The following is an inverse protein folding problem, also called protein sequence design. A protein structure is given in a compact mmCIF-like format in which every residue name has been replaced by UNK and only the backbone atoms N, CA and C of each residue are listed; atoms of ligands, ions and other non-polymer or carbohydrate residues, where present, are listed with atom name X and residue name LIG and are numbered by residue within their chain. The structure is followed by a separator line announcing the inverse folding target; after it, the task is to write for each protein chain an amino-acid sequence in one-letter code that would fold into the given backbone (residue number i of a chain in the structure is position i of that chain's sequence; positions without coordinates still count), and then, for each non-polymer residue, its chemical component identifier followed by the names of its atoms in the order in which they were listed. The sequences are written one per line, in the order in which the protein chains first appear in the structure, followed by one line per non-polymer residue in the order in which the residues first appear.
data_IF_898870699370
#
_entry.id   IF_898870699370
#
_cell.length_a   1.000
_cell.length_b   1.000
_cell.length_c   1.000
_cell.angle_alpha   90.00
_cell.angle_beta   90.00
_cell.angle_gamma   90.00
#
_symmetry.space_group_name_H-M   'P 1'
#
loop_
_entity.id
_entity.type
_entity.pdbx_description
1 polymer ?
#
# COMPACT_ATOMS: atom_id res chain seq x y z
N UNK A 1 -28.24 1.23 -18.05
CA UNK A 1 -26.74 0.76 -18.04
C UNK A 1 -25.80 2.46 -17.47
N UNK A 2 -26.22 3.15 -16.39
CA UNK A 2 -25.81 3.75 -15.66
C UNK A 2 -26.12 3.64 -14.27
N UNK A 3 -26.29 2.79 -13.35
CA UNK A 3 -26.05 2.27 -12.02
C UNK A 3 -25.05 1.48 -11.68
N UNK A 4 -24.11 0.92 -12.55
CA UNK A 4 -23.65 0.36 -12.04
C UNK A 4 -21.72 0.99 -12.06
N UNK A 5 -21.97 2.09 -12.64
CA UNK A 5 -20.69 2.90 -12.69
C UNK A 5 -20.80 3.70 -11.22
N UNK A 6 -21.88 4.23 -10.70
CA UNK A 6 -22.25 4.66 -9.53
C UNK A 6 -21.60 3.94 -8.31
N UNK A 7 -21.86 2.89 -8.37
CA UNK A 7 -21.73 1.76 -7.20
C UNK A 7 -19.71 1.60 -7.61
N UNK A 8 -19.38 1.71 -8.49
CA UNK A 8 -17.77 1.91 -8.85
C UNK A 8 -16.98 3.10 -8.16
N UNK A 9 -18.00 4.12 -8.20
CA UNK A 9 -17.20 5.39 -7.87
C UNK A 9 -17.40 5.96 -6.43
N UNK A 10 -18.58 4.89 -5.31
CA UNK A 10 -18.89 4.94 -3.90
C UNK A 10 -18.30 4.71 -3.56
N UNK A 11 -17.56 3.60 -3.55
CA UNK A 11 -16.59 2.59 -3.29
C UNK A 11 -15.29 3.21 -3.07
N UNK A 12 -14.27 4.20 -4.03
CA UNK A 12 -13.34 4.70 -4.64
C UNK A 12 -13.60 6.48 -3.90
N UNK A 13 -14.61 6.85 -3.30
CA UNK A 13 -14.77 7.70 -2.38
C UNK A 13 -15.13 7.68 -0.91
N UNK A 14 -15.39 6.29 -0.54
CA UNK A 14 -15.56 5.91 0.78
C UNK A 14 -13.95 5.62 1.56
N UNK A 15 -12.88 5.48 0.80
CA UNK A 15 -11.65 5.76 1.39
C UNK A 15 -10.44 6.48 0.57
N UNK A 16 -10.88 7.98 0.44
CA UNK A 16 -9.76 8.92 0.85
C UNK A 16 -8.98 8.67 1.58
N UNK A 17 -8.11 8.03 0.81
CA UNK A 17 -6.29 7.93 1.70
C UNK A 17 -5.89 9.08 1.24
N UNK A 18 -6.02 9.98 2.60
CA UNK A 18 -5.55 11.32 2.71
C UNK A 18 -3.85 11.21 1.80
N UNK A 19 -3.76 12.43 0.95
CA UNK A 19 -2.44 12.04 0.50
C UNK A 19 -1.45 12.75 1.23
N UNK A 20 -1.76 12.98 2.73
CA UNK A 20 -1.23 12.83 3.91
C UNK A 20 -0.57 11.53 4.19
N UNK A 21 -1.86 10.68 3.79
CA UNK A 21 -0.85 8.85 4.44
C UNK A 21 0.33 9.01 3.44
N UNK A 22 0.01 9.11 1.92
CA UNK A 22 1.28 8.55 1.25
C UNK A 22 2.18 9.38 1.67
N UNK A 23 2.25 10.75 1.55
CA UNK A 23 3.46 11.50 2.45
C UNK A 23 4.02 10.64 3.63
N UNK A 24 3.10 10.41 5.05
CA UNK A 24 3.93 9.86 5.95
C UNK A 24 4.39 8.60 5.94
N UNK A 25 3.34 7.85 4.95
CA UNK A 25 4.34 6.37 4.02
C UNK A 25 5.70 6.49 3.35
N UNK A 26 6.07 7.59 2.91
CA UNK A 26 7.17 8.03 2.34
C UNK A 26 8.05 8.42 3.12
N UNK A 27 7.75 9.42 4.11
CA UNK A 27 8.48 9.74 5.16
C UNK A 27 9.22 8.82 6.19
N UNK A 28 8.54 7.67 6.39
CA UNK A 28 8.78 6.58 7.62
C UNK A 28 9.80 5.75 6.73
N UNK A 29 9.44 5.23 5.52
CA UNK A 29 10.86 4.56 4.38
C UNK A 29 11.85 5.42 4.86
N UNK A 30 11.93 6.68 4.25
CA UNK A 30 12.66 7.22 4.10
C UNK A 30 14.26 7.54 5.93
N UNK A 31 13.09 7.85 6.32
CA UNK A 31 14.07 7.61 8.47
C UNK A 31 14.15 5.91 8.12
N UNK A 32 13.36 5.07 8.16
CA UNK A 32 13.56 3.81 8.60
C UNK A 32 15.03 3.19 7.13
N UNK A 33 15.02 3.52 6.14
CA UNK A 33 16.06 3.87 5.25
C UNK A 33 17.20 4.13 6.19
N UNK A 34 17.13 5.17 6.54
CA UNK A 34 18.21 6.36 7.19
C UNK A 34 18.92 5.44 8.38
N UNK A 35 18.06 4.90 8.79
CA UNK A 35 18.10 3.79 10.25
C UNK A 35 18.71 2.52 10.28
N UNK A 36 18.85 2.53 8.97
CA UNK A 36 19.37 0.89 8.53
C UNK A 36 18.17 -0.42 8.70
N UNK A 37 17.08 0.31 8.53
CA UNK A 37 16.09 -0.93 8.97
C UNK A 37 15.65 -1.62 8.02
N UNK A 38 15.65 -3.18 7.81
CA UNK A 38 15.06 -3.60 6.93
C UNK A 38 13.19 -4.06 6.97
N UNK A 39 12.94 -3.91 5.84
CA UNK A 39 11.41 -4.13 5.33
C UNK A 39 10.94 -5.28 5.96
N UNK A 40 9.74 -5.63 6.27
CA UNK A 40 9.25 -6.70 6.38
C UNK A 40 8.97 -7.78 4.74
N UNK A 41 9.73 -8.86 5.35
CA UNK A 41 10.55 -9.91 4.01
C UNK A 41 9.23 -10.83 4.23
N UNK A 42 8.40 -11.00 4.79
CA UNK A 42 7.50 -11.80 4.89
C UNK A 42 5.99 -11.35 4.32
N UNK A 43 5.39 -12.01 3.02
CA UNK A 43 3.98 -11.03 2.98
C UNK A 43 3.10 -11.74 3.83
N UNK A 44 2.13 -10.73 4.15
CA UNK A 44 0.60 -11.13 4.47
C UNK A 44 -0.03 -12.19 4.33
N UNK A 45 -0.60 -12.87 4.89
CA UNK A 45 -1.49 -14.04 4.73
C UNK A 45 -2.19 -14.01 3.42
N UNK A 46 -2.71 -12.63 3.52
CA UNK A 46 -3.73 -12.47 1.90
C UNK A 46 -3.02 -12.47 0.85
N UNK A 47 -1.82 -11.92 0.67
CA UNK A 47 -0.63 -11.79 -0.30
C UNK A 47 -1.19 -12.82 -1.56
N UNK A 48 -0.87 -12.14 -2.85
CA UNK A 48 -1.21 -13.33 -3.58
C UNK A 48 -0.59 -13.18 -5.20
N UNK A 49 0.25 -13.72 -5.59
CA UNK A 49 1.03 -13.66 -7.09
C UNK A 49 0.53 -12.59 -7.83
N UNK A 50 0.77 -11.50 -8.40
CA UNK A 50 0.51 -10.67 -9.09
C UNK A 50 -0.62 -9.42 -7.99
N UNK A 51 -0.59 -9.40 -6.83
CA UNK A 51 -0.74 -8.42 -6.11
C UNK A 51 0.59 -7.29 -5.94
N UNK A 52 0.03 -5.93 -5.82
CA UNK A 52 0.81 -4.90 -6.23
C UNK A 52 0.63 -4.02 -4.83
N UNK A 53 1.18 -3.09 -4.25
CA UNK A 53 0.90 -2.15 -3.42
C UNK A 53 -0.35 -1.52 -2.98
N UNK A 54 -1.18 -1.67 -4.18
CA UNK A 54 -2.85 -0.82 -4.69
C UNK A 54 -3.82 -2.06 -4.16
N UNK A 55 -3.17 -2.90 -4.26
CA UNK A 55 -4.17 -4.10 -3.71
C UNK A 55 -4.01 -4.13 -2.30
N UNK A 56 -2.77 -4.19 -2.06
CA UNK A 56 -2.31 -4.19 -0.55
C UNK A 56 -3.39 -3.44 0.52
N UNK A 57 -3.57 -1.87 -0.43
CA UNK A 57 -4.34 -0.70 -0.02
C UNK A 57 -5.63 -1.50 1.00
N UNK A 58 -6.47 -1.96 -0.28
CA UNK A 58 -7.68 -2.81 0.44
C UNK A 58 -7.45 -3.05 1.38
N UNK A 59 -6.97 -3.79 1.98
CA UNK A 59 -6.74 -4.39 3.19
C UNK A 59 -6.01 -3.17 4.34
N UNK A 60 -5.29 -3.25 4.60
CA UNK A 60 -4.64 -2.29 5.64
C UNK A 60 -3.69 -1.06 5.12
N UNK A 61 -4.21 0.33 6.31
CA UNK A 61 -2.28 0.88 6.05
C UNK A 61 -1.34 0.47 6.32
N UNK A 62 -1.14 -0.40 7.06
CA UNK A 62 0.26 -0.90 7.52
C UNK A 62 0.88 -1.84 6.52
N UNK A 63 -0.21 -2.91 5.58
CA UNK A 63 -0.03 -3.82 4.88
C UNK A 63 0.52 -2.61 3.35
N UNK A 64 -0.35 -1.82 3.21
CA UNK A 64 0.13 -0.75 1.89
C UNK A 64 1.75 -0.08 2.03
N UNK A 65 1.72 0.48 3.28
CA UNK A 65 3.63 1.00 4.08
C UNK A 65 4.61 -0.04 3.69
N UNK A 66 3.90 -0.87 3.70
CA UNK A 66 5.25 -2.18 4.70
C UNK A 66 5.31 -2.71 3.17
N UNK A 67 4.43 -3.07 1.98
CA UNK A 67 5.03 -3.07 0.66
C UNK A 67 5.36 -1.90 -0.40
N UNK A 68 5.14 -0.84 0.04
CA UNK A 68 5.53 0.40 -0.10
C UNK A 68 6.90 0.23 0.07
N UNK A 69 7.38 0.12 1.10
CA UNK A 69 8.69 -0.19 1.56
C UNK A 69 9.47 -1.37 1.36
N UNK A 70 9.13 -2.65 1.07
CA UNK A 70 9.61 -4.00 0.92
C UNK A 70 10.05 -3.36 -0.87
N UNK A 71 9.35 -2.82 -1.45
CA UNK A 71 9.23 -2.61 -3.08
C UNK A 71 10.45 -1.55 -3.10
N UNK A 72 10.45 -0.67 -2.22
CA UNK A 72 11.51 0.67 -2.67
C UNK A 72 12.98 0.05 -2.13
N UNK A 73 13.21 -1.14 -1.08
CA UNK A 73 13.79 -1.48 -0.85
C UNK A 73 14.90 -2.58 -1.54
N UNK A 74 14.13 -3.67 -2.24
CA UNK A 74 14.57 -4.68 -3.26
C UNK A 74 13.99 -4.32 -4.68
N UNK A 75 13.48 -3.64 -5.04
CA UNK A 75 12.77 -3.21 -6.67
C UNK A 75 11.93 -4.71 -6.82
N UNK A 76 11.40 -4.99 -5.75
CA UNK A 76 10.12 -6.27 -6.32
C UNK A 76 9.14 -6.11 -5.64
N UNK A 77 7.71 -6.81 -5.71
CA UNK A 77 6.38 -7.13 -4.75
C UNK A 77 7.32 -8.35 -4.11
N UNK A 78 6.62 -8.53 -2.87
CA UNK A 78 6.45 -9.96 -2.49
C UNK A 78 6.81 -11.44 -3.44
#
# INVERSE_FOLDING_TARGET
MAEMQRQLNADVMAQPFDAADVARVDAYIEQAMKDDLKPVTKAPDYWRPGYTCRDMRRYTYRAYRDCRYHYRYYGRYW
#
